data_IF_054904109672
#
_entry.id   IF_054904109672
#
_cell.length_a   1.000
_cell.length_b   1.000
_cell.length_c   1.000
_cell.angle_alpha   90.00
_cell.angle_beta   90.00
_cell.angle_gamma   90.00
#
_symmetry.space_group_name_H-M   'P 1'
#
loop_
_entity.id
_entity.type
_entity.pdbx_description
1 polymer ?
#
# COMPACT_ATOMS: atom_id res chain seq x y z
N UNK A 1 12.01 -5.90 -15.92
CA UNK A 1 11.06 -5.90 -16.67
C UNK A 1 10.59 -7.79 -16.94
N UNK A 2 9.86 -8.13 -16.10
CA UNK A 2 9.83 -9.72 -17.01
C UNK A 2 8.49 -9.37 -18.07
N UNK A 3 8.76 -9.67 -19.43
CA UNK A 3 8.31 -9.48 -20.13
C UNK A 3 7.03 -11.11 -20.33
N UNK A 4 5.63 -10.62 -19.83
CA UNK A 4 4.41 -11.73 -20.40
C UNK A 4 4.08 -11.22 -20.79
N UNK A 5 4.23 -12.35 -22.80
CA UNK A 5 3.52 -12.21 -23.91
C UNK A 5 2.26 -13.26 -23.42
N UNK A 6 1.54 -12.14 -23.44
CA UNK A 6 -0.33 -12.28 -23.98
C UNK A 6 -0.61 -11.88 -24.80
N UNK A 7 -1.39 -12.34 -25.73
CA UNK A 7 -1.97 -12.16 -27.33
C UNK A 7 -2.91 -11.64 -27.17
N UNK A 8 -3.54 -10.41 -27.07
CA UNK A 8 -4.55 -10.07 -26.76
C UNK A 8 -5.38 -9.58 -28.29
N UNK A 9 -5.74 -9.89 -29.13
CA UNK A 9 -6.71 -9.80 -30.66
C UNK A 9 -7.40 -8.49 -30.69
N UNK A 10 -7.95 -8.32 -28.90
CA UNK A 10 -9.23 -7.14 -29.17
C UNK A 10 -9.08 -6.40 -27.81
N UNK A 11 -8.51 -6.03 -27.00
CA UNK A 11 -8.00 -5.18 -25.68
C UNK A 11 -6.45 -5.10 -25.07
N UNK A 12 -6.90 -4.14 -24.04
CA UNK A 12 -5.21 -4.10 -22.94
C UNK A 12 -5.47 -4.80 -21.86
N UNK A 13 -5.54 -6.39 -21.82
CA UNK A 13 -5.93 -7.03 -20.64
C UNK A 13 -5.02 -7.47 -20.39
N UNK A 14 -4.55 -7.21 -18.52
CA UNK A 14 -3.51 -7.51 -17.75
C UNK A 14 -4.34 -8.66 -16.44
N UNK A 15 -3.73 -9.71 -16.59
CA UNK A 15 -3.99 -10.72 -15.45
C UNK A 15 -3.92 -10.08 -14.24
N UNK A 16 -4.79 -10.11 -13.33
CA UNK A 16 -4.54 -10.10 -11.63
C UNK A 16 -3.38 -10.88 -11.45
N UNK A 17 -1.91 -10.68 -10.52
CA UNK A 17 -1.05 -10.48 -10.46
C UNK A 17 -0.38 -10.46 -8.51
N UNK A 18 0.06 -11.87 -8.62
CA UNK A 18 0.48 -11.44 -6.87
C UNK A 18 1.79 -11.47 -7.26
N UNK A 19 2.69 -10.81 -6.00
CA UNK A 19 3.79 -11.07 -6.47
C UNK A 19 4.92 -11.00 -4.93
N UNK A 20 5.85 -11.86 -4.62
CA UNK A 20 5.61 -11.81 -3.13
C UNK A 20 7.49 -11.44 -3.76
N UNK A 21 7.32 -10.71 -2.59
CA UNK A 21 9.36 -10.11 -2.61
C UNK A 21 9.80 -10.30 -1.40
N UNK A 22 11.25 -10.35 -1.22
CA UNK A 22 12.05 -10.49 -0.30
C UNK A 22 12.40 -9.22 0.64
N UNK A 23 12.54 -8.28 -0.22
CA UNK A 23 13.35 -6.99 -0.50
C UNK A 23 12.22 -6.56 -0.83
N UNK A 24 11.97 -5.47 0.68
CA UNK A 24 10.66 -4.78 1.17
C UNK A 24 11.10 -3.04 0.25
N UNK A 25 11.93 -2.85 -0.35
CA UNK A 25 13.19 -1.62 -0.72
C UNK A 25 12.72 -1.95 -2.55
N UNK A 26 12.38 -3.05 -2.93
CA UNK A 26 12.42 -3.47 -4.40
C UNK A 26 11.40 -2.61 -5.05
N UNK A 27 11.75 -2.06 -6.33
CA UNK A 27 11.35 -1.06 -7.16
C UNK A 27 9.74 -1.65 -7.40
N UNK A 28 9.14 -3.02 -7.60
CA UNK A 28 7.97 -3.08 -7.78
C UNK A 28 6.85 -3.12 -6.28
N UNK A 29 7.71 -2.56 -4.78
CA UNK A 29 6.79 -2.09 -3.67
C UNK A 29 7.26 -0.19 -3.39
N UNK A 30 8.08 0.12 -4.60
CA UNK A 30 8.29 1.68 -4.31
C UNK A 30 7.64 2.68 -5.16
N UNK A 31 7.74 1.81 -6.45
CA UNK A 31 7.23 2.78 -7.67
C UNK A 31 5.87 2.35 -8.44
N UNK A 32 5.24 3.18 -8.49
CA UNK A 32 3.82 3.23 -8.88
C UNK A 32 3.56 2.58 -10.04
N UNK A 33 2.90 1.63 -10.50
CA UNK A 33 2.59 0.84 -11.31
C UNK A 33 1.34 1.17 -11.90
N UNK A 34 -0.02 1.26 -11.72
CA UNK A 34 -1.51 1.56 -11.88
C UNK A 34 -1.53 0.37 -12.94
N UNK A 35 -1.81 -0.47 -12.12
CA UNK A 35 -1.91 -2.09 -13.28
C UNK A 35 -2.68 -3.03 -12.29
N UNK A 36 -3.59 -4.16 -12.53
CA UNK A 36 -3.67 -5.23 -11.29
C UNK A 36 -2.60 -6.38 -10.85
N UNK A 37 -1.81 -5.17 -10.30
CA UNK A 37 -0.47 -5.99 -9.16
C UNK A 37 -0.39 -5.85 -7.97
N UNK A 38 -0.36 -6.55 -7.11
CA UNK A 38 -0.39 -6.87 -5.73
C UNK A 38 1.44 -7.46 -5.53
N UNK A 39 1.89 -6.53 -4.81
CA UNK A 39 3.33 -7.06 -4.29
C UNK A 39 2.89 -7.46 -2.45
N UNK A 40 3.34 -8.16 -1.94
CA UNK A 40 3.39 -8.62 -0.80
C UNK A 40 5.08 -9.01 -0.03
N UNK A 41 4.94 -8.47 0.60
CA UNK A 41 6.29 -8.54 1.94
C UNK A 41 6.04 -9.17 3.24
N UNK A 42 6.45 -10.31 3.26
CA UNK A 42 6.43 -11.39 4.95
C UNK A 42 7.27 -10.81 5.77
N UNK A 43 6.79 -10.45 6.75
CA UNK A 43 7.70 -10.03 8.07
C UNK A 43 7.51 -11.08 9.00
N UNK A 44 8.23 -11.60 9.84
CA UNK A 44 8.14 -12.49 11.07
C UNK A 44 7.10 -10.95 12.32
N UNK A 45 6.21 -11.73 12.70
CA UNK A 45 5.28 -11.36 13.65
C UNK A 45 6.32 -10.23 14.86
N UNK A 46 7.35 -10.64 15.52
CA UNK A 46 8.20 -9.97 16.05
C UNK A 46 8.63 -8.68 15.76
N UNK A 47 8.91 -8.69 14.56
CA UNK A 47 9.64 -7.17 13.54
C UNK A 47 8.71 -6.37 12.99
N UNK A 48 7.12 -6.47 14.03
CA UNK A 48 5.99 -5.59 13.02
C UNK A 48 5.95 -4.59 13.63
N UNK A 49 7.29 -3.64 14.58
CA UNK A 49 7.41 -2.46 14.91
C UNK A 49 8.36 -1.70 13.61
N UNK A 50 9.47 -2.57 13.37
CA UNK A 50 10.13 -2.53 12.47
C UNK A 50 9.32 -2.28 11.46
N UNK A 51 8.33 -3.02 11.07
CA UNK A 51 7.78 -3.31 9.64
C UNK A 51 7.15 -2.09 9.56
N UNK A 52 6.53 -1.29 10.59
CA UNK A 52 5.82 -0.13 10.56
C UNK A 52 6.52 0.76 10.06
N UNK A 53 8.09 1.17 10.75
CA UNK A 53 8.87 1.97 10.57
C UNK A 53 9.16 1.93 9.38
N UNK A 54 9.29 0.88 8.73
CA UNK A 54 9.67 0.56 7.24
C UNK A 54 8.55 0.74 6.16
N UNK A 55 7.27 0.94 6.52
CA UNK A 55 6.18 1.44 5.75
C UNK A 55 6.22 3.26 5.58
N UNK A 56 6.73 3.78 6.67
CA UNK A 56 6.97 4.98 6.62
C UNK A 56 8.04 5.47 5.62
N UNK A 57 9.14 4.94 5.09
CA UNK A 57 10.03 4.97 4.85
C UNK A 57 10.31 4.33 3.63
N UNK A 58 9.58 3.46 3.21
CA UNK A 58 9.73 3.02 1.86
C UNK A 58 9.69 3.49 0.19
N UNK A 59 8.54 4.57 0.59
CA UNK A 59 7.79 5.62 -0.98
C UNK A 59 7.70 6.48 -0.28
N UNK A 60 8.24 7.09 -1.49
CA UNK A 60 7.73 8.50 -1.93
C UNK A 60 6.76 9.60 -1.56
N UNK A 61 5.60 8.67 -1.52
CA UNK A 61 3.97 8.85 -1.82
C UNK A 61 3.19 8.51 -0.19
N UNK A 62 2.63 9.65 -0.31
CA UNK A 62 1.94 9.21 1.09
C UNK A 62 0.37 10.01 1.22
N UNK A 63 -0.44 8.78 0.11
CA UNK A 63 -1.93 8.89 -0.43
C UNK A 63 -2.50 8.23 -0.08
N UNK A 64 -2.71 7.61 0.42
CA UNK A 64 -3.96 6.18 0.88
C UNK A 64 -3.08 4.87 1.95
N UNK A 65 -4.04 5.03 3.03
CA UNK A 65 -3.07 3.72 3.79
C UNK A 65 -3.92 2.81 4.84
N UNK A 66 -3.91 1.56 4.96
CA UNK A 66 -4.76 0.90 5.72
C UNK A 66 -4.13 0.34 6.80
N UNK A 67 -4.87 -0.22 8.27
CA UNK A 67 -4.14 -1.12 8.98
C UNK A 67 -5.38 -1.75 9.54
N UNK A 68 -5.17 -3.37 9.63
CA UNK A 68 -6.32 -4.29 9.84
C UNK A 68 -5.40 -5.13 11.11
N UNK A 69 -6.42 -5.08 12.29
CA UNK A 69 -6.10 -5.46 13.44
C UNK A 69 -7.68 -5.70 14.37
N UNK A 70 -7.25 -6.78 15.03
CA UNK A 70 -8.58 -6.81 16.15
C UNK A 70 -7.84 -5.97 17.59
N UNK A 71 -6.93 -6.18 17.76
CA UNK A 71 -6.53 -5.24 18.61
C UNK A 71 -6.23 -3.89 18.35
N UNK A 72 -6.89 -2.71 19.35
CA UNK A 72 -7.34 -1.94 19.61
C UNK A 72 -6.16 -1.08 20.12
N UNK A 73 -5.26 -1.53 20.79
CA UNK A 73 -3.82 -1.00 21.09
C UNK A 73 -2.91 -1.08 20.05
N UNK A 74 -3.02 -1.91 19.03
CA UNK A 74 -2.44 -2.06 18.34
C UNK A 74 -2.55 -0.73 16.95
N UNK A 75 -4.06 -1.33 16.76
CA UNK A 75 -4.77 -0.17 15.72
C UNK A 75 -4.83 1.80 16.23
N UNK A 76 -4.27 2.04 17.26
CA UNK A 76 -4.31 3.40 18.37
C UNK A 76 -2.60 3.52 18.28
N UNK A 77 -1.74 2.73 18.28
CA UNK A 77 -0.21 2.93 17.99
C UNK A 77 0.16 3.28 16.35
N UNK A 78 -0.49 2.43 15.79
CA UNK A 78 -0.10 2.21 14.52
C UNK A 78 -0.73 3.76 13.55
N UNK A 79 -2.17 4.53 14.05
CA UNK A 79 -2.60 5.66 13.97
C UNK A 79 -1.57 6.43 13.91
N UNK A 80 -1.04 6.61 15.06
CA UNK A 80 -0.33 7.61 15.54
C UNK A 80 1.26 7.41 15.25
N UNK A 81 1.72 5.85 14.95
CA UNK A 81 3.33 5.96 13.82
C UNK A 81 2.65 6.69 12.52
N UNK A 82 1.77 6.18 11.81
CA UNK A 82 1.80 6.40 10.02
C UNK A 82 1.01 7.57 10.19
N UNK A 83 0.51 8.42 10.69
CA UNK A 83 0.17 10.01 10.87
C UNK A 83 0.24 10.37 9.37
N UNK A 84 1.87 10.25 9.30
CA UNK A 84 2.32 11.25 8.28
C UNK A 84 2.94 10.24 6.78
N UNK A 85 2.21 9.25 6.99
CA UNK A 85 2.43 8.05 5.63
C UNK A 85 1.33 8.01 4.49
N UNK A 86 0.08 8.55 4.76
CA UNK A 86 -1.37 8.61 4.72
C UNK A 86 -2.09 10.03 4.56
N UNK A 87 -2.52 10.51 3.66
CA UNK A 87 -3.90 11.72 3.99
C UNK A 87 -5.13 10.87 3.97
N UNK A 88 -5.35 9.53 3.14
CA UNK A 88 -6.41 8.78 3.98
C UNK A 88 -5.60 7.44 4.47
N UNK A 89 -6.04 6.98 5.96
CA UNK A 89 -5.84 6.65 6.64
C UNK A 89 -6.87 5.79 7.17
N UNK A 90 -7.00 4.40 6.84
CA UNK A 90 -8.25 3.17 6.97
C UNK A 90 -7.80 1.97 8.40
N UNK A 91 -8.70 2.06 9.24
CA UNK A 91 -8.68 1.04 9.65
C UNK A 91 -10.06 -0.10 9.52
N UNK A 92 -9.55 -1.61 9.27
CA UNK A 92 -10.16 -2.30 8.91
C UNK A 92 -11.03 -2.08 7.93
N UNK A 93 -10.67 -1.20 6.86
CA UNK A 93 -11.24 -1.31 5.46
C UNK A 93 -10.14 -1.00 4.44
N UNK A 94 -10.80 -1.25 3.11
CA UNK A 94 -10.01 -1.30 1.94
C UNK A 94 -9.84 0.56 1.75
N UNK A 95 -8.24 1.05 1.56
CA UNK A 95 -7.58 2.07 1.28
C UNK A 95 -8.22 3.16 0.18
N UNK A 96 -9.44 2.06 -0.48
CA UNK A 96 -9.99 2.89 -2.08
C UNK A 96 -11.63 3.29 -1.14
N UNK A 97 -11.80 4.06 -2.35
CA UNK A 97 -13.13 4.68 -2.53
C UNK A 97 -14.25 6.12 -1.53
N UNK A 98 -12.97 6.72 -0.71
CA UNK A 98 -13.42 7.60 -0.47
C UNK A 98 -14.72 8.34 -0.78
N UNK A 99 -15.86 9.23 -0.09
CA UNK A 99 -17.18 9.43 -0.47
C UNK A 99 -16.76 10.89 -0.33
N UNK A 100 -17.21 11.58 -1.25
CA UNK A 100 -17.29 13.22 -0.81
C UNK A 100 -18.13 13.50 0.02
N UNK A 101 -17.70 14.30 1.06
CA UNK A 101 -18.42 14.84 2.26
C UNK A 101 -18.27 13.96 3.53
N UNK A 102 -17.48 12.67 3.58
CA UNK A 102 -17.10 11.75 4.11
C UNK A 102 -15.67 11.70 4.50
N UNK A 103 -14.96 11.70 3.85
CA UNK A 103 -13.70 11.42 3.20
C UNK A 103 -13.38 11.95 2.87
N UNK A 104 -12.53 13.56 3.07
CA UNK A 104 -11.96 14.16 1.58
C UNK A 104 -10.80 13.68 1.55
N UNK A 105 -10.89 13.84 0.29
CA UNK A 105 -9.41 12.82 -0.30
C UNK A 105 -8.32 13.59 -0.66
N UNK A 106 -6.89 13.44 -0.47
CA UNK A 106 -5.60 14.07 -0.49
C UNK A 106 -4.79 13.02 0.31
N UNK A 107 -3.59 13.69 -0.33
CA UNK A 107 -2.24 13.08 0.26
C UNK A 107 -1.02 14.16 0.68
N UNK A 108 0.13 14.32 0.76
CA UNK A 108 1.77 14.77 0.86
C UNK A 108 2.53 14.07 0.20
N UNK A 109 3.59 14.31 0.26
CA UNK A 109 5.05 14.40 0.05
C UNK A 109 4.89 14.23 -1.66
N UNK A 110 4.66 13.06 -2.49
CA UNK A 110 5.03 13.15 -3.92
C UNK A 110 3.74 12.94 -4.28
N UNK A 111 2.79 12.54 -3.35
CA UNK A 111 1.13 12.16 -3.50
C UNK A 111 0.45 13.86 -3.99
N UNK A 112 1.12 15.14 -3.54
CA UNK A 112 0.37 16.29 -3.98
C UNK A 112 1.04 17.31 -2.62
#
# INVERSE_FOLDING_TARGET
>A
ILLFFIEFSKGYFIQPTIVETKDPLDKIMTEEIFGPLLTVYVYKDSEVDKTVDLVISSTPYALTGAVFSQDKNFLKKSLETLKYSAGNFYLNDKSTGSVVGQQPFGGSRMSG
#
